data_IF_369008526440
#
_entry.id   IF_369008526440
#
_cell.length_a   1.000
_cell.length_b   1.000
_cell.length_c   1.000
_cell.angle_alpha   90.00
_cell.angle_beta   90.00
_cell.angle_gamma   90.00
#
_symmetry.space_group_name_H-M   'P 1'
#
loop_
_entity.id
_entity.type
_entity.pdbx_description
1 polymer ?
#
# COMPACT_ATOMS: atom_id res chain seq x y z
N UNK A 1 27.39 -17.18 16.42
CA UNK A 1 26.85 -17.04 14.89
C UNK A 1 25.65 -16.43 14.38
N UNK A 2 24.61 -16.35 14.98
CA UNK A 2 23.36 -15.31 14.21
C UNK A 2 24.02 -14.34 14.40
N UNK A 3 24.54 -13.39 15.20
CA UNK A 3 24.81 -12.14 14.97
C UNK A 3 25.74 -11.95 14.29
N UNK A 4 26.94 -12.35 13.93
CA UNK A 4 27.62 -12.93 12.29
C UNK A 4 27.07 -12.91 11.13
N UNK A 5 25.97 -13.54 11.28
CA UNK A 5 25.01 -14.08 10.07
C UNK A 5 23.86 -12.39 9.70
N UNK A 6 23.62 -12.14 11.06
CA UNK A 6 22.26 -10.68 10.54
C UNK A 6 23.57 -9.68 10.20
N UNK A 7 24.89 -9.33 10.56
CA UNK A 7 25.47 -8.31 10.08
C UNK A 7 26.31 -8.74 8.72
N UNK A 8 26.31 -9.47 8.04
CA UNK A 8 26.93 -10.04 6.56
C UNK A 8 25.62 -9.90 5.90
N UNK A 9 24.41 -9.90 6.36
CA UNK A 9 23.17 -9.70 5.41
C UNK A 9 23.18 -8.23 5.05
N UNK A 10 23.05 -7.40 6.40
CA UNK A 10 23.36 -6.14 6.41
C UNK A 10 24.14 -5.05 5.67
N UNK A 11 25.48 -5.92 5.47
CA UNK A 11 26.47 -5.81 4.49
C UNK A 11 26.17 -6.10 2.94
N UNK A 12 25.36 -6.37 2.71
CA UNK A 12 24.97 -7.47 1.23
C UNK A 12 23.97 -6.12 0.96
N UNK A 13 23.15 -5.59 2.07
CA UNK A 13 21.96 -4.59 1.99
C UNK A 13 22.59 -3.41 1.29
N UNK A 14 23.83 -2.86 1.93
CA UNK A 14 24.76 -1.80 1.66
C UNK A 14 25.22 -1.49 -0.16
N UNK A 15 25.09 -2.54 -0.59
CA UNK A 15 25.10 -2.65 -2.58
C UNK A 15 24.72 -1.15 -3.13
N UNK A 16 25.63 -0.40 -4.13
CA UNK A 16 24.69 0.74 -4.39
C UNK A 16 23.93 0.78 -5.48
N UNK A 17 24.19 -0.38 -6.33
CA UNK A 17 22.93 -0.61 -7.27
C UNK A 17 21.61 -0.45 -6.71
N UNK A 18 20.99 -1.15 -5.96
CA UNK A 18 19.83 -0.36 -5.51
C UNK A 18 19.21 0.81 -5.05
N UNK A 19 20.52 1.72 -5.09
CA UNK A 19 20.23 3.09 -4.35
C UNK A 19 20.30 4.01 -5.30
N UNK A 20 20.81 3.90 -6.79
CA UNK A 20 21.39 4.89 -8.01
C UNK A 20 20.65 4.21 -9.01
N UNK A 21 20.75 5.33 -9.86
CA UNK A 21 20.58 5.18 -11.01
C UNK A 21 21.74 4.43 -11.52
N UNK A 22 21.43 3.57 -12.72
CA UNK A 22 22.92 2.72 -13.23
C UNK A 22 22.29 2.27 -14.56
N UNK A 23 23.39 1.83 -15.74
CA UNK A 23 23.07 1.58 -17.12
C UNK A 23 22.13 0.63 -17.31
N UNK A 24 22.55 -0.13 -16.06
CA UNK A 24 21.69 -1.29 -15.77
C UNK A 24 20.10 -1.52 -15.83
N UNK A 25 19.78 0.07 -15.14
CA UNK A 25 18.22 0.75 -14.84
C UNK A 25 18.74 0.61 -13.01
N UNK A 26 19.11 0.13 -12.48
CA UNK A 26 19.58 0.23 -11.14
C UNK A 26 18.39 -0.01 -10.01
N UNK A 27 18.20 1.22 -9.02
CA UNK A 27 17.13 1.43 -8.60
C UNK A 27 15.50 1.03 -9.10
N UNK A 28 15.59 1.79 -10.41
CA UNK A 28 14.20 1.36 -10.93
C UNK A 28 14.19 -0.52 -11.55
N UNK A 29 15.07 -1.17 -11.04
CA UNK A 29 14.40 -2.69 -11.27
C UNK A 29 14.24 -3.49 -9.93
N UNK A 30 13.15 -3.61 -9.79
CA UNK A 30 12.24 -4.25 -8.95
C UNK A 30 13.11 -5.55 -8.24
N UNK A 31 14.10 -6.51 -8.67
CA UNK A 31 14.92 -7.47 -8.58
C UNK A 31 15.79 -6.80 -7.49
N UNK A 32 16.91 -6.21 -8.26
CA UNK A 32 17.83 -5.30 -7.18
C UNK A 32 17.38 -4.79 -6.01
N UNK A 33 16.53 -4.04 -5.92
CA UNK A 33 15.71 -3.23 -4.72
C UNK A 33 15.33 -4.33 -3.94
N UNK A 34 14.47 -5.27 -4.44
CA UNK A 34 13.96 -6.49 -4.03
C UNK A 34 15.19 -7.68 -2.93
N UNK A 35 16.01 -7.63 -3.52
CA UNK A 35 17.83 -8.30 -3.28
C UNK A 35 18.22 -7.46 -1.92
N UNK A 36 18.20 -6.20 -1.80
CA UNK A 36 18.31 -4.71 -0.50
C UNK A 36 17.56 -5.58 -0.38
N UNK A 37 16.13 -5.68 0.01
CA UNK A 37 14.60 -5.67 1.17
C UNK A 37 15.00 -7.13 1.93
N UNK A 38 15.05 -8.53 0.85
CA UNK A 38 15.48 -10.08 1.51
C UNK A 38 16.68 -10.01 2.25
N UNK A 39 18.30 -9.25 1.79
CA UNK A 39 18.90 -9.06 3.08
C UNK A 39 18.18 -8.57 4.61
N UNK A 40 18.00 -7.49 4.32
CA UNK A 40 17.58 -6.79 5.42
C UNK A 40 16.37 -8.18 6.42
N UNK A 41 15.14 -8.23 6.00
CA UNK A 41 14.69 -9.38 6.15
C UNK A 41 14.96 -10.62 6.90
N UNK A 42 16.03 -11.48 6.16
CA UNK A 42 16.96 -11.96 6.69
C UNK A 42 17.63 -11.83 7.88
N UNK A 43 18.46 -10.98 7.67
CA UNK A 43 19.18 -10.45 9.44
C UNK A 43 17.95 -9.89 9.96
N UNK A 44 16.90 -9.34 9.72
CA UNK A 44 15.57 -9.34 10.94
C UNK A 44 15.54 -10.91 11.74
N UNK A 45 15.30 -11.24 10.62
CA UNK A 45 14.39 -12.68 11.36
C UNK A 45 16.01 -13.73 11.93
N UNK A 46 16.88 -13.51 11.37
CA UNK A 46 18.26 -13.76 12.62
C UNK A 46 18.63 -13.33 13.54
N UNK A 47 18.18 -12.01 13.59
CA UNK A 47 18.15 -11.41 15.08
C UNK A 47 17.19 -11.29 15.79
N UNK A 48 15.97 -12.02 15.68
CA UNK A 48 14.63 -12.46 16.10
C UNK A 48 15.16 -13.70 16.58
N UNK A 49 15.24 -13.72 18.23
CA UNK A 49 15.30 -14.69 18.68
C UNK A 49 13.87 -15.72 18.49
N UNK A 50 14.01 -16.85 18.38
CA UNK A 50 12.89 -17.85 18.28
C UNK A 50 12.37 -17.90 19.60
N UNK A 51 11.33 -17.89 20.12
CA UNK A 51 10.86 -17.91 22.14
C UNK A 51 10.70 -16.59 22.53
N UNK A 52 11.68 -15.33 22.00
CA UNK A 52 11.97 -14.57 22.92
C UNK A 52 11.16 -13.42 22.76
N UNK A 53 11.09 -13.39 20.94
CA UNK A 53 10.12 -12.43 20.15
C UNK A 53 8.76 -12.44 20.67
N UNK A 54 8.04 -10.94 20.83
CA UNK A 54 6.91 -10.64 21.29
C UNK A 54 6.61 -10.02 20.17
N UNK A 55 5.34 -10.16 19.71
CA UNK A 55 4.63 -9.39 18.50
C UNK A 55 4.23 -7.43 19.68
N UNK A 56 4.38 -6.89 18.66
CA UNK A 56 4.32 -5.17 19.26
C UNK A 56 3.57 -4.27 18.14
N UNK A 57 2.97 -3.52 18.43
CA UNK A 57 3.06 -2.32 17.86
C UNK A 57 3.91 -1.42 18.86
N UNK A 58 4.87 -0.52 18.15
CA UNK A 58 6.03 0.54 18.31
C UNK A 58 5.16 1.84 17.72
N UNK A 59 6.28 2.87 18.42
CA UNK A 59 5.30 4.21 17.86
C UNK A 59 7.17 5.39 17.86
N UNK A 60 7.25 4.59 16.75
CA UNK A 60 8.81 5.80 16.27
C UNK A 60 9.05 6.36 15.26
N UNK A 61 9.63 7.46 15.16
CA UNK A 61 10.03 8.34 14.06
C UNK A 61 11.44 7.36 12.93
N UNK A 62 10.34 6.85 12.04
CA UNK A 62 11.29 5.59 11.62
C UNK A 62 12.64 6.05 10.80
N UNK A 63 11.55 7.20 9.78
CA UNK A 63 12.36 7.93 8.44
C UNK A 63 12.63 9.23 8.85
N UNK A 64 13.03 9.53 10.19
CA UNK A 64 13.43 10.64 10.88
C UNK A 64 12.97 12.08 10.05
N UNK A 65 11.72 12.34 9.87
CA UNK A 65 11.00 13.22 9.24
C UNK A 65 10.40 14.53 10.17
N UNK A 66 10.28 13.57 11.58
CA UNK A 66 9.82 14.57 12.62
C UNK A 66 8.74 14.02 12.84
N UNK A 67 7.84 12.95 11.98
CA UNK A 67 6.68 12.57 12.43
C UNK A 67 6.28 11.20 12.93
N UNK A 68 5.80 10.95 14.36
CA UNK A 68 6.10 9.12 14.50
C UNK A 68 5.05 8.37 13.49
N UNK A 69 6.12 6.71 13.02
CA UNK A 69 5.23 5.76 12.72
C UNK A 69 4.40 4.93 13.60
N UNK A 70 3.85 4.24 13.13
CA UNK A 70 3.10 2.98 13.89
C UNK A 70 3.69 1.36 13.19
N UNK A 71 4.68 1.00 14.19
CA UNK A 71 5.25 -0.39 13.30
C UNK A 71 4.57 -1.19 14.11
N UNK A 72 3.82 -2.64 13.66
CA UNK A 72 3.32 -3.19 13.73
C UNK A 72 4.01 -4.56 13.14
N UNK A 73 4.78 -5.28 14.50
CA UNK A 73 5.23 -6.28 14.06
C UNK A 73 4.78 -7.82 14.61
N UNK A 74 4.62 -8.31 13.76
CA UNK A 74 4.24 -10.29 14.20
C UNK A 74 5.34 -11.27 13.94
N UNK A 75 5.45 -12.52 14.34
CA UNK A 75 5.84 -13.16 14.08
C UNK A 75 6.09 -13.58 12.02
N UNK A 76 5.31 -13.22 11.58
CA UNK A 76 5.37 -13.49 9.77
C UNK A 76 5.41 -12.03 9.48
N UNK A 77 4.23 -10.90 9.91
CA UNK A 77 4.80 -10.04 9.17
C UNK A 77 5.14 -8.55 9.70
N UNK A 78 5.79 -7.24 9.22
CA UNK A 78 5.85 -6.21 9.74
C UNK A 78 4.38 -5.57 8.69
N UNK A 79 4.08 -4.35 9.37
CA UNK A 79 3.28 -3.80 8.73
C UNK A 79 3.25 -2.41 9.40
N UNK A 80 4.23 -1.29 8.86
CA UNK A 80 4.27 -0.29 9.12
C UNK A 80 3.39 1.39 8.63
N UNK A 81 2.76 1.59 9.48
CA UNK A 81 1.43 2.42 8.94
C UNK A 81 1.96 4.23 9.16
N UNK A 82 2.33 5.06 8.54
CA UNK A 82 2.44 6.40 8.04
C UNK A 82 1.38 7.29 9.26
N UNK A 83 1.67 8.13 10.24
CA UNK A 83 0.73 8.78 10.35
C UNK A 83 0.11 9.74 8.96
N UNK A 84 0.84 10.61 8.65
CA UNK A 84 0.66 11.09 7.42
C UNK A 84 0.30 10.54 6.45
N UNK A 85 -1.23 10.58 6.14
CA UNK A 85 -2.07 9.51 5.20
C UNK A 85 -3.11 8.49 6.13
N UNK A 86 -2.58 8.10 6.93
CA UNK A 86 -3.16 6.84 7.85
C UNK A 86 -2.91 5.85 6.93
N UNK A 87 -1.49 5.53 6.31
CA UNK A 87 -1.18 4.39 5.10
C UNK A 87 -0.12 3.58 5.47
N UNK A 88 -0.31 2.57 4.97
CA UNK A 88 0.85 1.29 5.20
C UNK A 88 1.63 1.97 3.93
N UNK A 89 3.24 2.12 4.68
CA UNK A 89 4.10 1.96 3.55
C UNK A 89 5.11 0.83 3.81
N UNK A 90 5.12 -0.50 4.45
CA UNK A 90 6.08 -1.45 4.48
C UNK A 90 5.22 -2.32 5.33
N UNK A 91 5.30 -3.62 4.16
CA UNK A 91 4.39 -4.73 4.32
C UNK A 91 5.33 -6.09 4.38
N UNK A 92 6.23 -6.51 5.31
CA UNK A 92 6.84 -7.73 5.01
C UNK A 92 6.07 -8.80 5.33
N UNK A 93 6.26 -9.83 4.70
CA UNK A 93 6.00 -11.17 4.72
C UNK A 93 7.16 -11.68 4.91
N UNK A 94 7.37 -12.36 6.14
CA UNK A 94 8.84 -12.96 7.12
C UNK A 94 9.14 -14.51 6.19
N UNK A 95 8.19 -15.32 6.24
CA UNK A 95 8.58 -16.46 6.18
C UNK A 95 8.94 -16.60 4.82
N UNK A 96 8.65 -16.15 3.36
CA UNK A 96 8.87 -15.70 2.17
C UNK A 96 10.22 -14.88 2.19
N UNK A 97 10.54 -13.83 3.02
CA UNK A 97 11.67 -13.21 3.01
C UNK A 97 10.89 -11.98 1.74
N UNK A 98 10.27 -11.57 1.61
CA UNK A 98 9.83 -10.62 0.70
C UNK A 98 8.75 -9.36 1.54
N UNK A 99 9.13 -8.58 0.87
CA UNK A 99 8.41 -6.98 0.78
C UNK A 99 7.46 -6.49 -0.18
N UNK A 100 6.12 -6.64 0.17
CA UNK A 100 5.17 -6.59 -0.75
C UNK A 100 4.57 -5.01 -1.12
N UNK A 101 4.83 -4.04 -0.38
CA UNK A 101 5.64 -2.66 -0.34
C UNK A 101 6.74 -2.10 -1.19
N UNK A 102 7.45 -2.79 -1.76
CA UNK A 102 8.17 -2.31 -2.69
C UNK A 102 8.43 -1.40 -3.74
N UNK A 103 7.74 -0.34 -3.62
CA UNK A 103 7.28 0.54 -3.87
C UNK A 103 8.47 1.66 -4.38
N UNK A 104 8.69 1.88 -5.90
CA UNK A 104 9.73 3.03 -5.86
C UNK A 104 9.36 5.16 -5.71
N UNK A 105 9.79 5.23 -4.52
CA UNK A 105 9.49 6.97 -4.18
C UNK A 105 10.41 7.65 -5.40
N UNK A 106 9.47 8.13 -6.20
CA UNK A 106 9.99 8.54 -7.78
C UNK A 106 10.10 10.48 -6.50
N UNK A 107 11.91 10.63 -7.06
CA UNK A 107 11.62 12.16 -6.91
C UNK A 107 12.39 12.53 -8.25
N UNK A 108 12.30 13.36 -8.59
CA UNK A 108 12.91 14.64 -9.53
C UNK A 108 14.31 13.94 -10.00
N UNK A 109 14.37 13.43 -11.22
CA UNK A 109 15.77 13.05 -11.79
C UNK A 109 16.35 13.98 -12.82
N UNK A 110 17.02 14.47 -11.38
CA UNK A 110 17.62 16.18 -11.89
C UNK A 110 18.76 15.64 -13.25
N UNK A 111 19.02 15.01 -13.96
CA UNK A 111 19.76 14.60 -14.86
C UNK A 111 19.02 14.28 -16.29
N UNK A 112 17.88 14.48 -16.28
CA UNK A 112 17.04 14.91 -17.74
C UNK A 112 17.19 15.42 -18.69
N UNK A 113 18.17 16.09 -19.42
CA UNK A 113 18.18 17.07 -20.18
C UNK A 113 17.29 16.85 -21.57
N UNK A 114 16.43 15.86 -21.63
CA UNK A 114 15.61 16.05 -22.90
C UNK A 114 14.18 16.50 -23.00
N UNK A 115 14.33 17.16 -21.91
CA UNK A 115 13.10 18.50 -22.36
C UNK A 115 11.53 17.23 -21.81
N UNK A 116 11.68 16.39 -21.93
CA UNK A 116 10.40 15.41 -21.45
C UNK A 116 10.34 15.28 -20.45
N UNK A 117 10.14 16.30 -19.15
CA UNK A 117 10.18 16.26 -17.81
C UNK A 117 8.79 15.37 -18.04
N UNK A 118 8.96 14.07 -17.98
CA UNK A 118 8.11 13.08 -17.21
C UNK A 118 7.94 13.77 -15.69
N UNK A 119 6.37 14.56 -15.65
CA UNK A 119 6.56 15.08 -14.30
C UNK A 119 6.29 13.83 -13.08
N UNK A 120 7.45 13.81 -12.89
CA UNK A 120 7.79 12.57 -11.73
C UNK A 120 7.12 12.82 -10.54
N UNK A 121 6.57 11.52 -10.40
CA UNK A 121 5.73 11.00 -9.28
C UNK A 121 6.59 11.51 -8.19
N UNK A 122 6.09 12.91 -6.85
CA UNK A 122 6.59 13.19 -6.04
C UNK A 122 5.70 12.00 -4.72
N UNK A 123 5.81 10.79 -4.99
CA UNK A 123 5.74 10.15 -3.29
C UNK A 123 5.90 8.95 -3.59
N UNK A 124 6.15 7.75 -2.66
CA UNK A 124 6.26 6.29 -2.53
C UNK A 124 4.82 5.79 -2.60
N UNK A 125 4.38 5.07 -3.43
CA UNK A 125 3.23 4.23 -3.26
C UNK A 125 2.70 3.04 -1.72
N UNK A 126 1.99 3.36 -1.22
CA UNK A 126 1.36 2.85 -0.14
C UNK A 126 0.61 2.35 -0.01
N UNK A 127 -0.56 1.15 0.50
CA UNK A 127 -1.29 1.04 0.04
C UNK A 127 -2.28 1.89 1.90
N UNK A 128 -3.97 1.18 1.44
CA UNK A 128 -4.74 1.54 2.00
C UNK A 128 -4.61 3.63 2.16
N UNK A 129 -4.02 3.83 0.95
CA UNK A 129 -3.95 5.41 0.54
C UNK A 129 -5.49 5.85 0.34
N UNK A 130 -6.61 6.38 0.88
CA UNK A 130 -7.70 6.18 0.45
C UNK A 130 -8.06 7.58 -0.32
N UNK A 131 -9.32 7.47 -1.22
CA UNK A 131 -9.33 8.42 -2.00
C UNK A 131 -10.82 8.30 -2.15
N UNK A 132 -11.48 9.53 -2.45
CA UNK A 132 -12.94 10.00 -2.25
C UNK A 132 -13.14 10.94 -4.21
N UNK A 133 -14.04 10.61 -4.60
CA UNK A 133 -14.07 10.66 -5.98
C UNK A 133 -15.32 10.59 -6.17
N UNK A 134 -15.73 11.97 -7.23
CA UNK A 134 -17.34 11.87 -8.19
C UNK A 134 -17.23 10.63 -8.74
N UNK A 135 -18.55 9.61 -8.75
CA UNK A 135 -18.86 8.57 -9.43
C UNK A 135 -18.79 8.58 -10.92
N UNK A 136 -18.54 9.71 -11.22
CA UNK A 136 -18.01 9.85 -13.13
C UNK A 136 -17.07 9.56 -13.78
N UNK A 137 -15.96 9.77 -12.68
CA UNK A 137 -14.95 9.49 -12.68
C UNK A 137 -13.66 8.77 -13.28
N UNK A 138 -13.69 7.99 -14.44
CA UNK A 138 -12.57 6.64 -14.83
C UNK A 138 -11.83 6.37 -13.72
N UNK A 139 -12.32 4.88 -13.14
CA UNK A 139 -11.82 4.06 -11.49
C UNK A 139 -9.83 4.14 -12.11
N UNK A 140 -9.86 3.70 -13.57
CA UNK A 140 -8.36 4.27 -13.72
C UNK A 140 -7.35 5.48 -13.67
N UNK A 141 -7.90 6.43 -13.96
CA UNK A 141 -7.27 7.57 -13.74
C UNK A 141 -6.89 7.86 -12.48
N UNK A 142 -8.03 7.00 -11.35
CA UNK A 142 -7.42 7.42 -10.03
C UNK A 142 -6.44 6.49 -8.95
N UNK A 143 -5.43 5.62 -10.12
CA UNK A 143 -4.64 4.95 -9.81
C UNK A 143 -3.16 5.75 -9.70
N UNK A 144 -3.42 7.05 -10.27
CA UNK A 144 -2.10 8.04 -9.83
C UNK A 144 -2.74 9.58 -9.57
N UNK A 145 -3.66 9.44 -8.47
CA UNK A 145 -3.62 10.54 -7.74
C UNK A 145 -3.16 10.10 -6.54
N UNK A 146 -2.54 11.66 -6.30
CA UNK A 146 -1.67 11.84 -5.22
C UNK A 146 0.02 11.08 -5.58
N UNK A 147 0.62 11.11 -6.93
CA UNK A 147 1.55 10.52 -6.97
C UNK A 147 1.95 11.74 -8.27
N UNK A 148 0.86 11.43 -9.54
CA UNK A 148 1.53 12.12 -11.11
C UNK A 148 0.87 13.36 -10.84
N UNK A 149 -0.22 14.28 -9.40
CA UNK A 149 -0.69 15.52 -9.45
C UNK A 149 -2.00 15.66 -9.03
N UNK A 150 -2.53 16.93 -8.39
CA UNK A 150 -3.88 16.99 -7.70
C UNK A 150 -4.95 17.60 -8.84
N UNK A 151 -6.10 16.64 -8.17
CA UNK A 151 -7.16 16.54 -8.83
C UNK A 151 -8.43 17.54 -8.37
N UNK A 152 -8.96 18.50 -8.33
CA UNK A 152 -9.32 19.28 -7.59
C UNK A 152 -10.55 18.74 -7.32
N UNK A 153 -11.53 18.32 -7.94
CA UNK A 153 -13.02 17.68 -8.01
C UNK A 153 -12.62 16.08 -7.18
N UNK A 154 -11.09 15.40 -6.99
CA UNK A 154 -10.98 14.19 -6.09
C UNK A 154 -10.34 14.38 -4.46
N UNK A 155 -10.88 13.96 -3.68
CA UNK A 155 -10.28 13.67 -2.54
C UNK A 155 -9.24 13.39 -2.11
N UNK A 156 -8.22 13.29 -2.25
CA UNK A 156 -6.51 12.02 -1.69
C UNK A 156 -6.59 12.52 -0.19
N UNK A 157 -6.81 11.29 0.28
CA UNK A 157 -6.82 11.41 1.78
C UNK A 157 -5.28 10.74 2.10
N UNK A 158 -4.33 10.14 1.46
CA UNK A 158 -3.55 9.72 1.57
C UNK A 158 -2.38 10.94 1.88
N UNK A 159 -2.64 11.87 0.88
CA UNK A 159 -1.85 13.01 1.27
C UNK A 159 -1.85 14.17 2.54
N UNK A 160 -2.97 14.14 3.50
CA UNK A 160 -3.18 14.38 4.39
C UNK A 160 -2.75 14.09 5.83
N UNK A 161 -3.37 15.14 6.71
CA UNK A 161 -2.21 14.73 8.08
C UNK A 161 -4.05 14.18 8.87
N UNK A 162 -3.30 12.78 9.59
CA UNK A 162 -4.69 12.18 10.27
C UNK A 162 -4.00 12.53 11.92
N UNK A 163 -5.28 12.74 12.90
CA UNK A 163 -5.03 12.17 14.13
C UNK A 163 -5.19 11.14 14.61
N UNK A 164 -3.93 10.87 15.69
CA UNK A 164 -4.47 9.65 16.10
C UNK A 164 -5.37 9.58 17.82
N UNK A 165 -6.29 8.97 17.56
CA UNK A 165 -7.53 8.96 18.45
C UNK A 165 -7.29 8.14 19.75
N UNK A 166 -6.45 6.85 19.19
CA UNK A 166 -6.24 5.57 20.28
C UNK A 166 -5.16 4.57 19.84
N UNK A 167 -4.48 4.43 20.87
CA UNK A 167 -3.54 3.40 20.70
C UNK A 167 -3.57 2.26 21.89
N UNK A 168 -3.73 0.97 21.47
CA UNK A 168 -3.76 -0.09 22.23
C UNK A 168 -2.29 -1.18 21.51
N UNK A 169 -1.40 -0.48 22.65
CA UNK A 169 -0.22 -1.71 21.81
C UNK A 169 -0.28 -3.32 22.18
N UNK A 170 -1.13 -3.02 23.47
CA UNK A 170 -1.59 -4.79 24.00
C UNK A 170 -2.64 -5.72 22.78
N UNK A 171 -3.32 -4.80 22.50
CA UNK A 171 -4.35 -5.67 20.71
C UNK A 171 -3.66 -5.26 20.29
N UNK A 172 -2.42 -4.43 19.75
CA UNK A 172 -1.95 -3.86 18.19
C UNK A 172 -3.05 -3.42 17.40
N UNK A 173 -3.45 -2.23 18.06
CA UNK A 173 -4.32 -1.59 17.46
C UNK A 173 -4.43 0.15 17.41
N UNK A 174 -4.74 0.71 16.23
CA UNK A 174 -4.27 2.33 16.17
C UNK A 174 -5.61 2.58 15.76
N UNK A 175 -6.09 3.89 15.79
CA UNK A 175 -6.98 4.66 15.37
C UNK A 175 -6.82 5.66 14.57
N UNK A 176 -7.13 6.15 13.23
CA UNK A 176 -6.32 7.17 12.97
C UNK A 176 -7.85 7.93 12.72
N UNK A 177 -8.17 9.05 12.78
CA UNK A 177 -9.34 10.21 12.40
C UNK A 177 -8.82 11.50 11.38
N UNK A 178 -9.14 11.40 10.02
CA UNK A 178 -9.22 12.66 9.21
C UNK A 178 -10.16 13.11 9.67
N UNK A 179 -9.90 14.95 9.66
CA UNK A 179 -11.22 15.33 10.54
C UNK A 179 -11.80 15.72 8.93
N UNK A 180 -13.21 16.22 9.70
CA UNK A 180 -14.00 17.28 8.07
C UNK A 180 -13.09 18.84 8.13
N UNK A 181 -13.46 18.94 6.71
CA UNK A 181 -12.77 20.54 6.54
C UNK A 181 -14.02 21.51 6.11
N UNK A 182 -13.60 22.64 5.99
CA UNK A 182 -14.65 23.81 5.94
C UNK A 182 -14.72 23.93 4.15
N UNK A 183 -13.69 23.45 3.19
CA UNK A 183 -13.49 23.49 1.87
C UNK A 183 -13.09 22.61 1.00
N UNK A 184 -12.94 22.45 -0.04
CA UNK A 184 -12.47 20.99 -1.08
C UNK A 184 -13.39 20.28 -1.39
N UNK A 185 -13.43 19.54 -2.35
CA UNK A 185 -13.50 17.99 -2.72
C UNK A 185 -13.95 17.11 -1.69
N UNK A 186 -15.42 16.51 -1.12
CA UNK A 186 -15.69 16.23 -0.30
C UNK A 186 -15.42 16.28 0.98
N UNK A 187 -14.78 17.86 1.26
CA UNK A 187 -14.06 18.55 2.60
C UNK A 187 -14.89 18.09 3.94
N UNK A 188 -16.49 18.10 3.61
CA UNK A 188 -17.08 17.06 4.73
C UNK A 188 -17.07 16.35 5.49
N UNK A 189 -16.49 14.89 4.32
CA UNK A 189 -16.54 13.90 4.88
C UNK A 189 -15.64 13.35 6.28
N UNK A 190 -15.92 13.23 6.24
CA UNK A 190 -14.58 12.49 8.09
C UNK A 190 -14.55 11.15 7.92
N UNK A 191 -13.37 10.33 8.36
CA UNK A 191 -12.69 9.19 8.04
C UNK A 191 -12.18 9.12 9.21
N UNK A 192 -12.76 7.63 9.92
CA UNK A 192 -12.05 7.23 10.88
C UNK A 192 -11.30 5.48 10.25
N UNK A 193 -10.28 5.15 10.57
CA UNK A 193 -9.70 4.04 10.36
C UNK A 193 -8.80 3.74 11.18
N UNK A 194 -9.25 2.28 11.65
CA UNK A 194 -8.64 1.13 13.02
C UNK A 194 -7.93 0.08 11.91
N UNK A 195 -6.47 0.36 12.33
CA UNK A 195 -5.77 -0.42 12.15
C UNK A 195 -5.53 -2.00 13.40
N UNK A 196 -5.57 -3.28 12.78
CA UNK A 196 -5.08 -3.98 13.99
C UNK A 196 -4.98 -4.95 13.10
N UNK A 197 -3.37 -5.62 13.47
CA UNK A 197 -2.54 -7.23 12.73
C UNK A 197 -2.90 -8.23 14.23
N UNK A 198 -3.04 -9.16 13.42
CA UNK A 198 -3.31 -10.30 14.24
C UNK A 198 -2.89 -11.61 13.56
N UNK A 199 -1.19 -11.62 13.38
CA UNK A 199 -0.86 -13.01 12.85
C UNK A 199 -1.12 -12.53 11.68
N UNK A 200 -1.52 -13.70 11.06
CA UNK A 200 -1.21 -13.29 9.11
C UNK A 200 -2.55 -12.48 8.45
N UNK A 201 -3.28 -11.58 9.60
CA UNK A 201 -4.02 -10.67 8.96
C UNK A 201 -3.88 -9.21 9.68
N UNK A 202 -4.14 -8.43 8.61
CA UNK A 202 -4.52 -7.08 8.55
C UNK A 202 -5.62 -7.00 8.77
N UNK A 203 -6.45 -6.46 9.43
CA UNK A 203 -7.87 -5.70 9.50
C UNK A 203 -7.59 -4.27 9.24
N UNK A 204 -8.34 -3.58 8.25
CA UNK A 204 -8.81 -2.13 8.32
C UNK A 204 -9.86 -1.86 8.70
N UNK A 205 -10.47 -1.47 9.46
CA UNK A 205 -11.75 -0.90 9.72
C UNK A 205 -12.14 0.69 9.26
N UNK A 206 -12.87 1.07 8.70
CA UNK A 206 -13.72 2.62 7.73
C UNK A 206 -14.69 2.79 8.62
N UNK A 207 -15.00 4.26 9.13
CA UNK A 207 -16.26 4.55 9.41
C UNK A 207 -15.98 6.15 8.82
N UNK A 208 -16.93 6.11 7.60
CA UNK A 208 -16.84 7.66 7.32
C UNK A 208 -18.22 8.25 7.49
N UNK A 209 -18.38 9.28 8.28
CA UNK A 209 -19.26 10.21 8.15
C UNK A 209 -19.66 11.18 7.58
N UNK A 210 -20.64 11.82 7.35
CA UNK A 210 -21.05 13.30 6.49
C UNK A 210 -21.71 14.41 7.63
N UNK A 211 -20.64 15.37 7.37
CA UNK A 211 -20.71 16.17 8.76
C UNK A 211 -21.30 17.26 7.95
N UNK A 212 -21.49 17.52 6.21
CA UNK A 212 -21.93 18.53 5.77
C UNK A 212 -23.80 18.39 5.89
N UNK A 213 -24.47 19.42 5.67
CA UNK A 213 -25.58 19.63 5.99
C UNK A 213 -26.45 19.44 4.63
N UNK A 214 -25.90 18.46 3.67
CA UNK A 214 -26.57 18.27 2.35
C UNK A 214 -25.78 16.36 2.49
N UNK A 215 -26.90 15.91 1.51
CA UNK A 215 -26.67 14.58 1.10
C UNK A 215 -25.00 14.20 0.10
N UNK A 216 -24.29 13.40 -0.09
CA UNK A 216 -22.82 13.44 -0.52
C UNK A 216 -22.55 11.93 -1.06
N UNK A 217 -22.66 12.00 -2.38
CA UNK A 217 -22.72 11.00 -3.37
C UNK A 217 -21.40 10.80 -3.96
N UNK A 218 -20.69 9.67 -3.33
CA UNK A 218 -18.89 9.32 -4.18
C UNK A 218 -18.66 8.53 -4.58
N UNK A 219 -17.40 7.82 -4.31
CA UNK A 219 -16.88 6.75 -4.70
C UNK A 219 -15.75 6.99 -3.44
N UNK A 220 -15.66 5.62 -2.47
CA UNK A 220 -14.73 5.64 -1.97
C UNK A 220 -13.98 4.45 -1.93
N UNK A 221 -12.69 5.04 -2.10
CA UNK A 221 -11.58 4.06 -2.65
C UNK A 221 -9.67 3.64 -1.75
N UNK A 222 -10.21 2.44 -0.84
CA UNK A 222 -8.86 1.76 -0.21
C UNK A 222 -7.87 1.78 -1.23
N UNK A 223 -7.32 2.40 -1.64
CA UNK A 223 -6.07 1.94 -2.76
C UNK A 223 -4.82 0.97 -2.42
N UNK A 224 -4.85 -0.07 -2.69
CA UNK A 224 -3.70 -0.67 -2.41
C UNK A 224 -2.21 -1.19 -4.12
N UNK A 225 -1.49 -0.57 -3.43
CA UNK A 225 -0.55 -0.83 -4.44
C UNK A 225 0.53 -2.13 -3.61
N UNK A 226 0.59 -3.02 -4.62
CA UNK A 226 1.15 -4.63 -3.93
C UNK A 226 2.18 -5.07 -5.11
N UNK A 227 3.58 -5.06 -4.63
CA UNK A 227 4.92 -5.39 -5.36
C UNK A 227 4.71 -6.98 -5.27
N UNK A 228 4.68 -7.58 -6.47
CA UNK A 228 4.78 -9.22 -6.55
C UNK A 228 6.00 -9.20 -7.42
N UNK A 229 7.12 -10.57 -7.27
CA UNK A 229 8.08 -10.96 -8.17
C UNK A 229 7.51 -10.92 -9.79
N UNK A 230 9.13 -10.78 -10.31
CA UNK A 230 8.80 -10.29 -11.92
C UNK A 230 7.10 -9.23 -12.32
N UNK A 231 7.94 -9.10 -13.58
CA UNK A 231 7.18 -8.44 -14.41
C UNK A 231 5.45 -8.98 -14.78
N UNK A 232 4.59 -8.70 -14.54
CA UNK A 232 2.99 -8.67 -14.16
C UNK A 232 2.90 -10.50 -14.15
N UNK A 233 1.64 -10.68 -15.46
CA UNK A 233 1.03 -11.84 -15.38
C UNK A 233 2.35 -13.28 -15.46
N UNK A 234 3.21 -13.05 -15.52
CA UNK A 234 3.86 -14.51 -15.85
C UNK A 234 4.31 -15.20 -14.10
N UNK A 235 4.08 -14.27 -13.03
CA UNK A 235 3.98 -14.36 -11.49
C UNK A 235 3.35 -14.36 -10.68
N UNK A 236 1.90 -13.86 -11.27
CA UNK A 236 1.00 -13.53 -10.38
C UNK A 236 -0.09 -14.13 -10.82
N UNK A 237 -1.23 -14.63 -10.26
CA UNK A 237 -2.80 -14.82 -10.62
C UNK A 237 -4.13 -14.30 -9.80
N UNK A 238 -4.84 -13.56 -10.45
CA UNK A 238 -5.75 -12.84 -9.47
C UNK A 238 -7.71 -12.93 -9.88
N UNK A 239 -7.70 -13.11 -8.77
CA UNK A 239 -9.19 -13.94 -8.94
C UNK A 239 -10.26 -13.03 -8.27
N UNK A 240 -11.42 -13.35 -8.22
CA UNK A 240 -12.53 -12.72 -7.86
C UNK A 240 -12.94 -13.69 -7.02
N UNK A 241 -13.22 -13.35 -5.94
CA UNK A 241 -14.22 -14.26 -4.75
C UNK A 241 -15.17 -13.59 -4.50
N UNK A 242 -16.33 -14.76 -5.00
CA UNK A 242 -17.97 -14.04 -4.45
C UNK A 242 -18.44 -15.57 -3.69
N UNK A 243 -19.67 -15.11 -3.45
CA UNK A 243 -20.26 -16.41 -2.55
C UNK A 243 -20.43 -17.77 -3.21
N UNK A 244 -20.33 -17.70 -4.66
CA UNK A 244 -20.30 -18.61 -5.34
C UNK A 244 -18.88 -19.07 -5.67
N UNK A 245 -18.05 -19.01 -5.24
CA UNK A 245 -16.25 -19.55 -5.67
C UNK A 245 -15.22 -18.62 -5.85
N UNK A 246 -14.55 -19.09 -6.38
CA UNK A 246 -13.54 -18.05 -7.29
C UNK A 246 -13.74 -18.28 -8.88
N UNK A 247 -13.43 -17.07 -9.16
CA UNK A 247 -13.15 -16.95 -10.92
C UNK A 247 -12.33 -16.12 -10.85
N UNK A 248 -11.73 -16.25 -12.74
CA UNK A 248 -10.29 -15.65 -13.12
C UNK A 248 -11.16 -13.93 -12.74
N UNK A 249 -10.31 -13.25 -12.42
CA UNK A 249 -11.29 -11.54 -12.96
C UNK A 249 -10.74 -10.62 -14.25
N UNK A 250 -11.44 -10.78 -14.82
CA UNK A 250 -11.61 -10.55 -16.02
C UNK A 250 -11.48 -8.66 -15.96
N UNK A 251 -11.34 -7.90 -17.04
CA UNK A 251 -11.05 -6.91 -16.90
C UNK A 251 -12.33 -5.72 -16.75
N UNK A 252 -13.65 -6.48 -16.97
CA UNK A 252 -14.73 -5.54 -16.57
C UNK A 252 -15.25 -4.94 -14.89
N UNK A 253 -14.76 -5.76 -14.38
CA UNK A 253 -14.93 -5.73 -12.74
C UNK A 253 -15.92 -6.38 -12.34
N UNK A 254 -16.65 -5.60 -11.57
CA UNK A 254 -17.82 -6.48 -10.64
C UNK A 254 -18.06 -6.44 -9.33
N UNK A 255 -18.90 -6.72 -8.40
CA UNK A 255 -19.49 -7.08 -7.02
C UNK A 255 -18.56 -8.12 -6.39
N UNK A 256 -17.43 -8.29 -5.77
CA UNK A 256 -16.59 -9.03 -4.99
C UNK A 256 -17.29 -9.17 -3.52
N UNK A 257 -16.90 -9.68 -2.93
CA UNK A 257 -16.80 -10.13 -1.52
C UNK A 257 -14.94 -9.99 -1.14
N UNK A 258 -14.38 -10.28 -1.81
CA UNK A 258 -13.04 -10.07 -1.99
C UNK A 258 -11.72 -10.26 -3.42
N UNK A 259 -10.73 -10.54 -3.11
CA UNK A 259 -10.06 -9.86 -4.41
C UNK A 259 -8.86 -11.21 -3.94
N UNK A 260 -8.66 -12.29 -4.66
CA UNK A 260 -7.57 -12.87 -4.45
C UNK A 260 -6.38 -13.08 -5.32
N UNK A 261 -4.95 -12.54 -4.65
CA UNK A 261 -3.56 -12.56 -5.69
C UNK A 261 -3.02 -14.11 -5.55
N UNK A 262 -2.59 -14.97 -6.72
CA UNK A 262 -1.28 -15.79 -6.22
C UNK A 262 -0.13 -15.45 -6.49
N UNK A 263 0.40 -15.24 -6.22
CA UNK A 263 2.00 -15.06 -5.93
C UNK A 263 2.65 -16.32 -6.28
N UNK A 264 3.04 -16.81 -7.58
CA UNK A 264 3.60 -18.27 -8.04
C UNK A 264 4.78 -18.22 -7.42
N UNK A 265 5.78 -17.32 -7.33
CA UNK A 265 7.25 -17.27 -7.02
C UNK A 265 7.43 -17.61 -5.75
N UNK A 266 6.73 -16.59 -5.00
CA UNK A 266 6.64 -16.92 -3.49
C UNK A 266 5.78 -18.17 -2.70
N UNK A 267 4.89 -18.61 -3.27
CA UNK A 267 4.27 -19.53 -3.02
C UNK A 267 3.14 -18.96 -2.04
N UNK A 268 2.79 -17.67 -2.34
CA UNK A 268 1.57 -16.84 -1.06
C UNK A 268 0.58 -16.40 -1.87
N UNK A 269 -0.33 -16.67 -0.87
CA UNK A 269 -2.15 -16.14 -1.37
C UNK A 269 -2.21 -15.05 -0.67
N UNK A 270 -2.87 -14.08 -1.35
CA UNK A 270 -2.69 -13.08 -0.38
C UNK A 270 -4.38 -12.52 -0.65
N UNK A 271 -5.07 -12.55 -0.29
CA UNK A 271 -6.99 -12.17 0.14
C UNK A 271 -6.97 -10.48 0.35
N UNK A 272 -7.17 -10.19 -0.27
CA UNK A 272 -8.35 -8.70 0.02
C UNK A 272 -9.77 -9.17 0.24
N UNK A 273 -10.63 -9.12 1.12
CA UNK A 273 -11.82 -9.18 1.58
C UNK A 273 -12.49 -7.89 2.36
N UNK A 274 -14.16 -7.49 2.05
CA UNK A 274 -14.41 -6.53 2.45
C UNK A 274 -16.37 -7.40 3.55
N UNK A 275 -16.52 -7.13 4.42
CA UNK A 275 -18.03 -7.40 5.13
C UNK A 275 -19.34 -6.36 3.77
N UNK A 276 -19.09 -5.73 3.07
CA UNK A 276 -19.72 -5.01 2.23
C UNK A 276 -19.49 -4.90 0.93
N UNK A 277 -18.54 -6.14 0.17
CA UNK A 277 -17.95 -6.02 -0.85
C UNK A 277 -17.92 -4.70 -1.77
N UNK A 278 -17.20 -4.90 -2.69
CA UNK A 278 -16.75 -3.84 -3.48
C UNK A 278 -16.56 -3.84 -5.14
N UNK A 279 -16.70 -3.08 -6.02
CA UNK A 279 -16.23 -3.58 -7.31
C UNK A 279 -14.46 -3.06 -7.44
N UNK A 280 -13.88 -3.91 -8.21
CA UNK A 280 -12.60 -4.04 -8.25
C UNK A 280 -12.18 -3.49 -9.59
N UNK A 281 -11.24 -2.92 -9.52
CA UNK A 281 -10.19 -2.07 -10.67
C UNK A 281 -8.14 -2.80 -10.45
N UNK A 282 -7.82 -2.98 -11.50
CA UNK A 282 -6.17 -3.70 -11.20
C UNK A 282 -5.51 -3.47 -12.31
N UNK A 283 -4.86 -2.74 -11.66
CA UNK A 283 -3.42 -1.61 -13.17
C UNK A 283 -2.36 -2.47 -12.98
N UNK A 284 -1.81 -2.67 -13.75
CA UNK A 284 -0.19 -2.77 -13.75
C UNK A 284 0.72 -1.60 -13.64
N UNK A 285 1.39 -1.16 -12.90
CA UNK A 285 2.42 -0.10 -12.54
C UNK A 285 3.44 0.29 -13.31
N UNK A 286 3.81 0.90 -14.18
CA UNK A 286 5.53 0.61 -14.77
C UNK A 286 5.52 1.82 -14.81
N UNK A 287 6.93 1.94 -14.43
CA UNK A 287 7.88 2.98 -14.23
C UNK A 287 9.03 3.14 -16.10
N UNK A 288 8.96 4.40 -16.86
CA UNK A 288 9.74 4.18 -17.91
C UNK A 288 11.10 4.59 -17.44
N UNK A 289 12.26 4.10 -17.85
CA UNK A 289 13.58 4.42 -18.21
C UNK A 289 14.92 3.82 -18.58
N UNK A 290 16.30 4.12 -18.66
CA UNK A 290 17.17 3.46 -19.96
C UNK A 290 17.64 2.29 -19.25
N UNK A 291 17.63 1.32 -20.24
CA UNK A 291 18.28 0.33 -19.59
C UNK A 291 19.01 -0.20 -20.86
N UNK A 292 20.60 0.12 -20.69
CA UNK A 292 21.26 -0.11 -21.59
C UNK A 292 21.19 1.27 -23.15
N UNK A 293 20.69 2.24 -22.58
CA UNK A 293 20.71 3.08 -23.25
C UNK A 293 19.29 3.08 -24.27
N UNK A 294 18.76 2.23 -24.69
CA UNK A 294 17.08 1.79 -24.44
C UNK A 294 15.85 2.32 -23.27
N UNK A 295 15.21 2.59 -23.68
CA UNK A 295 14.06 3.23 -23.50
C UNK A 295 13.37 1.47 -22.98
N UNK A 296 12.67 1.72 -21.87
CA UNK A 296 11.97 0.28 -21.20
C UNK A 296 10.99 0.84 -20.46
N UNK A 297 10.01 0.40 -20.14
CA UNK A 297 9.05 0.04 -19.07
C UNK A 297 9.39 -1.30 -17.50
N UNK A 298 9.44 -0.46 -16.74
CA UNK A 298 9.52 -1.61 -15.80
C UNK A 298 8.64 -1.89 -14.82
N UNK A 299 8.08 -2.83 -14.31
CA UNK A 299 7.45 -2.82 -13.75
C UNK A 299 7.89 -2.27 -12.35
N UNK A 300 6.88 -2.40 -11.36
CA UNK A 300 6.51 -1.24 -9.66
C UNK A 300 6.17 -1.97 -9.07
N UNK A 301 4.70 -2.40 -9.46
CA UNK A 301 3.60 -2.41 -8.29
C UNK A 301 2.14 -2.95 -9.53
N UNK A 302 1.41 -3.50 -8.61
CA UNK A 302 0.15 -4.05 -9.12
C UNK A 302 -0.72 -2.69 -7.85
N UNK A 303 -1.29 -2.12 -8.77
CA UNK A 303 -2.32 -1.25 -7.93
C UNK A 303 -3.46 -1.85 -8.26
N UNK A 304 -4.25 -1.98 -7.08
CA UNK A 304 -5.97 -2.64 -6.42
C UNK A 304 -6.74 -1.34 -5.98
N UNK A 305 -7.81 -1.02 -6.70
CA UNK A 305 -8.61 -0.12 -6.19
C UNK A 305 -9.82 -0.58 -6.24
N UNK A 306 -10.37 -1.28 -4.96
CA UNK A 306 -11.53 -1.30 -4.34
C UNK A 306 -12.26 -0.43 -4.44
N UNK A 307 -13.43 -0.22 -5.21
CA UNK A 307 -14.95 0.85 -5.36
C UNK A 307 -15.59 0.69 -4.66
N UNK A 308 -16.19 1.50 -3.60
CA UNK A 308 -17.73 1.51 -2.98
C UNK A 308 -18.14 2.68 -3.25
N UNK A 309 -19.78 2.59 -3.82
CA UNK A 309 -20.47 3.74 -3.90
C UNK A 309 -20.88 3.85 -2.66
N UNK A 310 -20.63 5.25 -2.61
CA UNK A 310 -21.75 5.56 -1.21
C UNK A 310 -22.76 6.62 -1.90
N UNK A 311 -23.69 6.64 -0.75
CA UNK A 311 -24.82 7.72 -0.79
C UNK A 311 -25.00 7.98 0.75
N UNK A 312 -24.47 9.32 1.25
CA UNK A 312 -24.61 9.35 2.93
C UNK A 312 -25.23 10.73 3.00
N UNK A 313 -26.36 10.53 3.48
CA UNK A 313 -27.54 11.61 3.86
C UNK A 313 -26.76 12.50 4.86
N UNK A 314 -27.23 13.69 5.36
CA UNK A 314 -26.52 14.64 6.25
C UNK A 314 -26.59 14.20 7.86
N UNK A 315 -25.36 13.82 8.09
CA UNK A 315 -24.96 13.19 9.45
C UNK A 315 -24.76 11.57 9.29
N UNK A 316 -24.98 11.11 8.27
CA UNK A 316 -25.45 9.78 8.02
C UNK A 316 -23.99 9.37 7.99
N UNK A 317 -23.48 7.66 8.34
CA UNK A 317 -22.56 7.25 8.40
C UNK A 317 -22.55 6.08 8.12
N UNK A 318 -21.69 5.64 6.83
CA UNK A 318 -21.24 4.20 6.48
C UNK A 318 -19.75 3.81 7.47
N UNK A 319 -19.91 2.39 7.71
CA UNK A 319 -18.68 1.25 8.17
C UNK A 319 -18.60 0.41 7.71
N UNK A 320 -17.03 -0.16 7.31
CA UNK A 320 -17.08 -1.64 6.41
C UNK A 320 -15.43 -2.00 7.18
N UNK A 321 -15.30 -2.93 7.13
CA UNK A 321 -13.33 -3.72 7.65
C UNK A 321 -13.64 -4.30 6.61
N UNK A 322 -12.09 -4.14 6.21
CA UNK A 322 -10.96 -4.45 4.81
C UNK A 322 -10.48 -5.74 5.60
N UNK A 323 -9.93 -6.81 4.70
CA UNK A 323 -9.05 -7.73 5.69
C UNK A 323 -8.38 -8.23 4.44
N UNK A 324 -7.11 -7.97 4.90
CA UNK A 324 -5.77 -8.16 3.79
C UNK A 324 -5.23 -9.88 4.98
N UNK A 325 -5.53 -10.89 3.89
CA UNK A 325 -4.51 -12.38 4.58
C UNK A 325 -3.91 -12.54 3.93
N UNK A 326 -2.43 -13.35 4.20
CA UNK A 326 -1.62 -13.71 3.55
C UNK A 326 -1.51 -15.15 4.24
N UNK A 327 -1.47 -16.37 3.29
CA UNK A 327 -1.75 -17.67 3.24
C UNK A 327 -0.11 -18.17 2.77
N UNK A 328 0.73 -19.18 3.13
CA UNK A 328 1.92 -20.00 2.45
C UNK A 328 1.42 -21.07 2.92
#
# INVERSE_FOLDING_TARGET
MGRQTAQEELWKAQGCDAFCRTVSGGLYRHNIRNAVYRSLLEAEKTSRKKGVFIPSLMTFDFDLDGEDEYLFQDDHINCYVKSRGASVFEFDFLPRTWNYLDTLTLREDIGRTDGTAARQLSGRRTSFADILSPPEIPVDVLAEVGISGVRRDVRFCGGETWEVRDLDKAREKAVFRLAAKTSGAFAAIEIEKTYHLKKDILSVRYTLTNRGGAPAVFNFIPRLDLSFPGEGELFQRVFKVTAGGKEPLNDAGGDAAGIEFQDLKNEVIITLSSDRGFDARILSITTPCLVYGSEKRLYQSTCLLPVKKLDLEAEGSWTAEYTLKLAH
#
